data_IF_738712296723
#
_entry.id   IF_738712296723
#
_cell.length_a   1.000
_cell.length_b   1.000
_cell.length_c   1.000
_cell.angle_alpha   90.00
_cell.angle_beta   90.00
_cell.angle_gamma   90.00
#
_symmetry.space_group_name_H-M   'P 1'
#
loop_
_entity.id
_entity.type
_entity.pdbx_description
1 polymer ?
#
# COMPACT_ATOMS: atom_id res chain seq x y z
N UNK A 1 -21.64 -74.57 12.83
CA UNK A 1 -20.43 -73.84 12.78
C UNK A 1 -20.79 -72.56 11.63
N UNK A 2 -20.85 -71.71 12.41
CA UNK A 2 -21.53 -70.22 11.97
C UNK A 2 -19.74 -69.00 11.45
N UNK A 3 -20.22 -68.60 10.01
CA UNK A 3 -18.77 -67.65 10.15
C UNK A 3 -19.14 -66.15 10.76
N UNK A 4 -18.03 -65.83 10.78
CA UNK A 4 -17.82 -64.43 11.36
C UNK A 4 -17.89 -63.30 9.90
N UNK A 5 -18.85 -62.46 10.26
CA UNK A 5 -18.88 -61.28 9.63
C UNK A 5 -17.55 -60.70 10.26
N UNK A 6 -16.50 -60.00 9.66
CA UNK A 6 -15.80 -58.59 9.13
C UNK A 6 -16.42 -57.17 9.40
N UNK A 7 -16.16 -56.72 9.95
CA UNK A 7 -16.67 -55.28 10.16
C UNK A 7 -15.60 -54.40 9.68
N UNK A 8 -16.30 -53.33 8.56
CA UNK A 8 -15.07 -52.94 7.62
C UNK A 8 -15.68 -51.46 8.37
N UNK A 9 -14.30 -50.57 9.08
CA UNK A 9 -14.36 -49.20 9.62
C UNK A 9 -14.38 -48.37 8.24
N UNK A 10 -15.15 -47.54 8.54
CA UNK A 10 -15.39 -46.39 7.27
C UNK A 10 -14.77 -45.19 8.20
N UNK A 11 -13.46 -44.80 8.00
CA UNK A 11 -13.33 -43.67 8.39
C UNK A 11 -13.71 -42.63 7.36
N UNK A 12 -14.90 -42.13 8.55
CA UNK A 12 -15.00 -40.92 8.17
C UNK A 12 -14.34 -39.85 7.95
N UNK A 13 -13.73 -38.96 7.20
CA UNK A 13 -13.19 -37.43 6.78
C UNK A 13 -14.60 -36.50 6.82
N UNK A 14 -14.66 -36.00 7.79
CA UNK A 14 -15.37 -34.93 8.30
C UNK A 14 -14.79 -33.57 7.44
N UNK A 15 -15.29 -33.08 6.16
CA UNK A 15 -14.81 -31.67 5.58
C UNK A 15 -14.82 -30.54 7.09
N UNK A 16 -13.29 -29.82 7.17
CA UNK A 16 -13.16 -28.99 7.79
C UNK A 16 -14.10 -27.85 7.28
N UNK A 17 -14.81 -27.21 6.82
CA UNK A 17 -15.23 -26.24 6.34
C UNK A 17 -14.88 -24.97 7.26
N UNK A 18 -13.94 -24.35 6.48
CA UNK A 18 -13.87 -22.90 6.46
C UNK A 18 -14.33 -21.99 6.58
N UNK A 19 -15.29 -21.46 7.50
CA UNK A 19 -16.23 -20.12 7.53
C UNK A 19 -15.18 -19.07 7.52
N UNK A 20 -14.97 -18.26 6.23
CA UNK A 20 -14.39 -17.26 6.08
C UNK A 20 -15.17 -15.72 7.15
N UNK A 21 -15.08 -15.89 8.59
CA UNK A 21 -15.70 -14.58 8.51
C UNK A 21 -15.21 -12.89 7.88
N UNK A 22 -16.21 -12.71 7.47
CA UNK A 22 -15.77 -11.58 6.27
C UNK A 22 -16.01 -10.36 7.83
N UNK A 23 -14.68 -10.12 8.08
CA UNK A 23 -14.43 -8.89 9.59
C UNK A 23 -15.12 -7.98 8.54
N UNK A 24 -15.90 -7.21 9.09
CA UNK A 24 -16.50 -5.44 8.92
C UNK A 24 -14.84 -4.54 8.96
N UNK A 25 -14.24 -3.89 8.49
CA UNK A 25 -13.40 -3.07 8.12
C UNK A 25 -14.13 -2.24 9.29
N UNK A 26 -14.03 -1.34 10.04
CA UNK A 26 -14.39 0.24 10.63
C UNK A 26 -14.96 0.52 9.70
N UNK A 27 -16.14 1.27 9.30
CA UNK A 27 -16.08 2.66 8.62
C UNK A 27 -15.44 3.79 9.85
N UNK A 28 -14.77 4.66 8.49
CA UNK A 28 -14.04 5.87 8.95
C UNK A 28 -15.42 6.87 9.42
N UNK A 29 -15.01 6.85 10.79
CA UNK A 29 -16.28 7.73 11.59
C UNK A 29 -15.62 9.32 11.28
N UNK A 30 -15.22 9.05 10.30
CA UNK A 30 -14.77 10.57 10.49
C UNK A 30 -14.07 10.91 9.09
N UNK A 31 -14.05 11.98 7.99
CA UNK A 31 -13.83 12.65 7.60
C UNK A 31 -11.79 13.35 7.30
N UNK A 32 -11.39 12.64 7.12
CA UNK A 32 -9.42 12.45 7.18
C UNK A 32 -9.49 14.26 6.32
N UNK A 33 -10.14 14.44 5.27
CA UNK A 33 -9.77 15.96 4.92
C UNK A 33 -10.60 17.17 5.97
N UNK A 34 -11.41 16.60 6.82
CA UNK A 34 -11.86 17.83 7.52
C UNK A 34 -11.16 17.53 8.85
N UNK A 35 -10.08 16.61 9.13
CA UNK A 35 -8.96 16.79 10.38
C UNK A 35 -8.14 18.13 10.15
N UNK A 36 -7.39 18.90 11.01
CA UNK A 36 -7.06 19.61 11.23
C UNK A 36 -5.64 19.51 11.09
N UNK A 37 -5.14 20.43 9.75
CA UNK A 37 -3.56 20.00 9.78
C UNK A 37 -3.02 20.56 11.67
N UNK A 38 -2.02 19.39 11.95
CA UNK A 38 -1.38 20.20 12.89
C UNK A 38 -0.29 20.71 12.95
N UNK A 39 0.89 20.05 12.05
CA UNK A 39 2.13 20.31 11.59
C UNK A 39 2.04 20.06 10.15
N UNK A 40 3.49 20.84 9.32
CA UNK A 40 3.76 20.49 8.08
C UNK A 40 5.05 20.26 8.72
N UNK A 41 5.45 18.84 7.87
CA UNK A 41 6.69 17.89 8.03
C UNK A 41 7.94 19.19 8.14
N UNK A 42 7.83 19.92 6.82
CA UNK A 42 8.93 20.91 6.51
C UNK A 42 10.32 20.50 5.85
N UNK A 43 10.40 19.20 6.04
CA UNK A 43 12.33 18.99 6.00
C UNK A 43 12.89 19.36 4.29
N UNK A 44 13.33 19.23 3.87
CA UNK A 44 14.16 19.75 2.46
C UNK A 44 13.66 18.40 1.87
N UNK A 45 13.28 18.65 0.50
CA UNK A 45 13.22 18.01 -0.69
C UNK A 45 14.18 17.34 -1.13
N UNK A 46 14.29 15.93 -1.35
CA UNK A 46 15.08 15.05 -2.02
C UNK A 46 15.69 15.89 -3.04
N UNK A 47 16.94 15.89 -3.56
CA UNK A 47 17.43 16.74 -4.69
C UNK A 47 17.64 16.07 -6.00
N UNK A 48 16.87 17.07 -6.79
CA UNK A 48 16.30 16.81 -8.41
C UNK A 48 17.53 16.16 -8.63
N UNK A 49 18.80 16.15 -8.49
CA UNK A 49 19.93 15.06 -9.14
C UNK A 49 19.55 13.79 -8.61
N UNK A 50 19.10 13.61 -7.18
CA UNK A 50 18.79 12.15 -6.91
C UNK A 50 17.13 11.29 -7.32
N UNK A 51 16.15 12.68 -8.11
CA UNK A 51 15.13 11.89 -9.17
C UNK A 51 14.92 11.85 -10.46
N UNK A 52 16.17 10.69 -10.25
CA UNK A 52 16.28 10.18 -11.90
C UNK A 52 16.64 8.63 -11.67
N UNK A 53 16.07 7.82 -12.89
CA UNK A 53 16.14 6.44 -12.24
C UNK A 53 17.22 5.39 -12.69
N UNK A 54 18.57 6.15 -12.65
CA UNK A 54 19.73 5.74 -12.68
C UNK A 54 20.50 6.10 -11.53
N UNK A 55 19.95 7.05 -10.09
CA UNK A 55 20.33 7.31 -9.35
C UNK A 55 19.50 6.32 -8.41
N UNK A 56 17.73 5.93 -8.77
CA UNK A 56 17.46 5.27 -7.45
C UNK A 56 17.57 3.49 -7.84
N UNK A 57 17.98 2.88 -9.03
CA UNK A 57 18.51 2.42 -9.09
C UNK A 57 20.02 1.74 -8.16
N UNK A 58 20.78 2.98 -8.05
CA UNK A 58 21.89 2.64 -7.77
C UNK A 58 21.54 2.63 -6.01
N UNK A 59 20.36 3.63 -5.45
CA UNK A 59 19.88 4.06 -4.25
C UNK A 59 19.65 2.75 -3.71
N UNK A 60 18.92 2.26 -4.30
CA UNK A 60 18.04 0.74 -3.75
C UNK A 60 19.13 -0.41 -4.22
N UNK A 61 20.25 -0.75 -4.54
CA UNK A 61 21.54 -1.71 -4.88
C UNK A 61 22.45 -1.48 -3.57
N UNK A 62 22.39 -0.39 -3.35
CA UNK A 62 23.16 -0.01 -2.54
C UNK A 62 22.39 0.95 -1.18
N UNK A 63 22.05 0.29 -0.63
CA UNK A 63 21.16 1.30 0.66
C UNK A 63 22.02 2.23 1.81
N UNK A 64 22.10 3.16 1.83
CA UNK A 64 22.75 4.24 2.94
C UNK A 64 21.68 3.90 4.09
N UNK A 65 22.25 3.95 5.14
CA UNK A 65 21.53 3.32 6.77
C UNK A 65 20.41 4.90 6.99
N UNK A 66 19.15 4.54 6.87
CA UNK A 66 17.98 5.25 7.04
C UNK A 66 17.11 4.78 8.08
N UNK A 67 16.52 5.84 9.02
CA UNK A 67 15.35 5.74 10.10
C UNK A 67 13.96 5.65 9.42
N UNK A 68 13.32 3.86 9.34
CA UNK A 68 11.53 4.41 8.97
C UNK A 68 10.90 5.24 10.12
N UNK A 69 10.23 5.99 9.68
CA UNK A 69 9.28 6.65 10.29
C UNK A 69 8.24 5.63 10.73
N UNK A 70 8.20 5.87 12.14
CA UNK A 70 7.17 4.70 13.29
C UNK A 70 5.96 4.95 12.67
N UNK A 71 4.82 4.23 12.38
CA UNK A 71 3.52 4.61 12.21
C UNK A 71 2.84 5.11 13.85
N UNK A 72 2.61 5.87 13.80
CA UNK A 72 1.89 6.07 15.08
C UNK A 72 -0.07 5.27 14.98
N UNK A 73 0.06 4.32 13.75
CA UNK A 73 -0.86 3.23 13.72
C UNK A 73 -0.86 1.83 14.23
N UNK A 74 -0.77 2.25 15.98
CA UNK A 74 -0.16 0.86 16.58
C UNK A 74 -1.38 0.14 16.54
N UNK A 75 -1.42 -1.15 16.47
CA UNK A 75 -3.10 -2.01 16.64
C UNK A 75 -2.98 -2.20 18.02
N UNK A 76 -3.80 -1.40 18.36
CA UNK A 76 -4.32 -1.07 20.06
C UNK A 76 -5.26 -2.39 20.57
N UNK A 77 -6.08 -2.71 20.21
CA UNK A 77 -7.24 -3.83 19.50
C UNK A 77 -6.88 -5.03 18.80
N UNK A 78 -5.87 -4.94 17.76
CA UNK A 78 -5.59 -5.99 17.08
C UNK A 78 -3.90 -6.66 17.32
N UNK A 79 -3.33 -5.93 18.01
CA UNK A 79 -1.87 -6.60 18.27
C UNK A 79 -2.09 -8.22 18.88
N UNK A 80 -3.29 -8.78 18.79
CA UNK A 80 -3.03 -10.19 18.96
C UNK A 80 -3.81 -10.99 17.80
N UNK A 81 -3.80 -9.90 16.81
CA UNK A 81 -4.11 -11.13 15.17
C UNK A 81 -3.03 -11.10 14.35
N UNK A 82 -3.20 -12.02 13.94
CA UNK A 82 -1.69 -12.62 12.65
C UNK A 82 -2.10 -11.57 11.55
N UNK A 83 -1.39 -10.73 11.69
CA UNK A 83 -1.46 -9.72 10.13
C UNK A 83 -2.30 -10.38 8.74
N UNK A 84 -2.80 -9.45 7.93
CA UNK A 84 -2.94 -10.42 6.37
C UNK A 84 -2.04 -9.73 5.65
N UNK A 85 -1.20 -10.86 4.91
CA UNK A 85 0.23 -10.66 4.17
C UNK A 85 -1.14 -9.31 2.68
N UNK A 86 -0.21 -8.53 2.67
CA UNK A 86 -0.62 -8.01 1.42
C UNK A 86 0.88 -6.85 0.27
N UNK A 87 0.80 -6.60 -0.49
CA UNK A 87 1.78 -6.02 -1.50
C UNK A 87 1.38 -5.00 -2.39
N UNK A 88 1.79 -3.59 -2.72
CA UNK A 88 1.50 -3.21 -3.28
C UNK A 88 3.00 -2.65 -4.42
N UNK A 89 2.42 -1.93 -5.45
CA UNK A 89 3.56 -1.32 -6.41
C UNK A 89 3.82 -0.45 -5.84
N UNK A 90 4.85 0.69 -5.63
CA UNK A 90 5.04 2.00 -6.21
C UNK A 90 5.81 2.26 -7.65
N UNK A 91 4.59 2.22 -8.97
CA UNK A 91 5.37 2.80 -9.78
C UNK A 91 5.76 4.02 -10.40
N UNK A 92 6.84 4.43 -10.36
CA UNK A 92 7.69 4.99 -11.19
C UNK A 92 8.27 5.17 -12.29
N UNK A 93 7.30 6.48 -13.15
CA UNK A 93 7.49 6.46 -14.19
C UNK A 93 8.26 7.60 -14.99
N UNK A 94 9.10 6.88 -15.80
CA UNK A 94 10.05 7.60 -16.14
C UNK A 94 9.37 8.34 -17.73
N UNK A 95 8.92 9.79 -17.24
CA UNK A 95 8.03 10.64 -18.27
C UNK A 95 9.47 11.47 -18.76
N UNK A 96 9.20 12.33 -19.90
CA UNK A 96 10.42 13.33 -20.68
C UNK A 96 10.17 14.53 -19.25
N UNK A 97 9.16 14.69 -18.72
CA UNK A 97 9.61 16.34 -17.80
C UNK A 97 9.97 15.71 -16.76
N UNK A 98 10.06 14.53 -16.57
CA UNK A 98 10.65 13.73 -15.13
C UNK A 98 10.17 12.72 -14.20
N UNK A 99 10.46 12.70 -13.36
CA UNK A 99 10.03 11.21 -12.90
C UNK A 99 8.14 11.67 -12.23
N UNK A 100 7.42 10.50 -12.15
CA UNK A 100 5.95 10.62 -11.64
C UNK A 100 5.73 9.07 -10.81
N UNK A 101 4.55 9.55 -9.88
CA UNK A 101 4.28 8.42 -9.03
C UNK A 101 2.90 7.80 -10.07
N UNK A 102 2.72 6.48 -10.06
CA UNK A 102 1.45 6.08 -10.73
C UNK A 102 0.54 6.01 -9.40
N UNK A 103 -0.32 6.19 -9.15
CA UNK A 103 -1.28 5.63 -8.26
C UNK A 103 -3.23 5.85 -8.96
N UNK A 104 -3.35 4.85 -7.84
CA UNK A 104 -5.31 4.63 -8.10
C UNK A 104 -6.16 5.46 -6.94
N UNK A 105 -7.25 5.86 -7.97
CA UNK A 105 -8.47 6.13 -6.96
C UNK A 105 -9.24 4.61 -6.66
N UNK A 106 -9.11 4.24 -5.51
CA UNK A 106 -10.47 3.18 -5.64
C UNK A 106 -11.89 3.40 -5.61
N UNK A 107 -12.78 2.46 -6.29
CA UNK A 107 -13.97 2.63 -6.46
C UNK A 107 -14.69 2.87 -6.11
N UNK A 108 -15.71 3.85 -5.82
CA UNK A 108 -17.09 4.33 -4.46
C UNK A 108 -17.48 3.12 -4.32
N UNK A 109 -17.97 2.35 -4.95
CA UNK A 109 -18.61 0.73 -4.71
C UNK A 109 -18.04 -0.46 -4.09
N UNK A 110 -16.68 -0.03 -3.85
CA UNK A 110 -15.86 -1.13 -2.82
C UNK A 110 -16.18 -0.93 -1.34
N UNK A 111 -16.63 -2.23 -0.71
CA UNK A 111 -16.32 -2.46 0.77
C UNK A 111 -15.89 -1.70 1.82
N UNK A 112 -14.26 -1.55 1.11
CA UNK A 112 -13.07 -1.01 1.80
C UNK A 112 -12.48 -0.33 1.28
N UNK A 113 -12.48 0.65 2.02
CA UNK A 113 -11.53 2.08 1.61
C UNK A 113 -11.88 1.99 0.20
N UNK A 114 -13.50 2.67 0.16
CA UNK A 114 -14.30 3.46 -0.68
C UNK A 114 -13.37 5.18 -0.85
N UNK A 115 -13.51 4.91 -2.28
CA UNK A 115 -12.48 6.44 -3.23
C UNK A 115 -11.32 6.76 -2.16
N UNK A 116 -10.72 6.19 -1.48
CA UNK A 116 -9.49 6.22 -1.23
C UNK A 116 -8.30 6.36 -2.46
N UNK A 117 -7.32 7.23 -1.89
CA UNK A 117 -5.81 7.26 -2.86
C UNK A 117 -4.77 5.99 -2.77
N UNK A 118 -4.76 5.15 -3.44
CA UNK A 118 -3.75 4.53 -3.09
C UNK A 118 -3.10 3.77 -4.58
N UNK A 119 -1.56 3.13 -3.78
CA UNK A 119 -0.66 1.86 -4.73
C UNK A 119 -1.44 0.92 -5.03
N UNK A 120 -1.76 0.84 -6.75
CA UNK A 120 -2.27 -0.89 -7.00
C UNK A 120 -1.57 -1.69 -6.43
N UNK A 121 -2.09 -2.64 -6.05
CA UNK A 121 -1.57 -3.96 -5.02
C UNK A 121 -2.90 -4.47 -4.39
N UNK A 122 -2.19 -5.76 -3.68
CA UNK A 122 -3.59 -6.40 -3.26
C UNK A 122 -3.12 -7.39 -2.07
N UNK A 123 -3.59 -8.50 -1.60
CA UNK A 123 -3.66 -9.14 -0.68
C UNK A 123 -2.67 -10.55 -1.60
N UNK A 124 -1.72 -10.24 -0.46
CA UNK A 124 -1.15 -12.08 -1.08
C UNK A 124 -2.35 -12.85 -1.68
N UNK A 125 -1.87 -13.96 -2.24
CA UNK A 125 -2.47 -14.99 -2.80
C UNK A 125 -1.74 -16.37 -2.38
N UNK A 126 -2.40 -17.34 -2.45
CA UNK A 126 -1.74 -18.93 -2.06
C UNK A 126 -0.45 -19.21 -3.21
N UNK A 127 -1.47 -18.96 -4.59
CA UNK A 127 -0.47 -19.00 -5.81
C UNK A 127 1.05 -18.28 -5.98
N UNK A 128 0.84 -16.75 -5.08
CA UNK A 128 1.92 -16.29 -5.17
C UNK A 128 3.59 -16.61 -4.98
N UNK A 129 4.37 -16.17 -5.52
CA UNK A 129 5.66 -16.98 -5.31
C UNK A 129 6.23 -15.94 -3.89
N UNK A 130 6.27 -14.63 -3.99
CA UNK A 130 6.65 -13.70 -3.49
C UNK A 130 5.61 -12.89 -3.10
N UNK A 131 6.00 -11.34 -2.15
CA UNK A 131 5.64 -10.01 -2.55
C UNK A 131 5.49 -9.58 -3.86
N UNK A 132 7.05 -9.92 -4.27
CA UNK A 132 6.93 -8.87 -5.89
C UNK A 132 5.83 -9.73 -6.33
N UNK A 133 5.70 -11.39 -6.59
CA UNK A 133 4.68 -10.98 -7.55
C UNK A 133 3.50 -10.90 -6.94
N UNK A 134 3.13 -11.23 -5.74
CA UNK A 134 1.68 -10.53 -5.74
C UNK A 134 1.73 -8.89 -6.22
N UNK A 135 2.48 -8.15 -5.75
CA UNK A 135 2.25 -6.59 -6.41
C UNK A 135 2.28 -6.44 -7.52
N UNK A 136 3.05 -7.38 -8.81
CA UNK A 136 2.80 -7.70 -10.34
C UNK A 136 1.56 -7.56 -10.14
N UNK A 137 0.88 -9.01 -9.91
CA UNK A 137 -0.13 -9.56 -10.49
C UNK A 137 -1.33 -8.56 -10.26
N UNK A 138 -1.73 -8.11 -8.72
CA UNK A 138 -2.57 -6.95 -8.45
C UNK A 138 -2.45 -6.20 -9.52
N UNK A 139 -1.02 -5.26 -9.77
CA UNK A 139 -1.25 -4.62 -10.47
C UNK A 139 -1.80 -4.72 -12.20
N UNK A 140 -1.60 -5.49 -12.50
CA UNK A 140 -1.53 -6.11 -13.99
C UNK A 140 -3.38 -6.51 -13.74
N UNK A 141 -3.74 -6.82 -12.85
CA UNK A 141 -5.50 -6.77 -12.94
C UNK A 141 -6.16 -5.61 -12.51
N UNK A 142 -5.71 -4.94 -11.47
CA UNK A 142 -6.03 -3.45 -11.62
C UNK A 142 -6.19 -2.57 -12.59
N UNK A 143 -4.66 -2.56 -13.16
CA UNK A 143 -4.50 -1.34 -13.96
C UNK A 143 -4.08 -1.65 -15.56
N UNK A 144 -4.12 -2.93 -15.76
CA UNK A 144 -3.81 -3.19 -17.02
C UNK A 144 -2.12 -3.04 -17.31
N UNK A 145 -1.42 -2.45 -16.22
CA UNK A 145 0.03 -2.63 -16.49
C UNK A 145 1.06 -4.05 -16.51
N UNK A 146 1.49 -4.15 -18.19
CA UNK A 146 2.01 -4.69 -18.33
C UNK A 146 3.59 -5.18 -17.58
N UNK A 147 3.66 -6.50 -16.91
CA UNK A 147 5.09 -6.77 -16.71
C UNK A 147 6.26 -6.31 -17.13
N UNK A 148 6.23 -6.35 -18.63
CA UNK A 148 7.17 -5.96 -19.38
C UNK A 148 7.74 -4.08 -19.60
N UNK A 149 7.00 -3.89 -19.18
CA UNK A 149 7.35 -2.50 -18.67
C UNK A 149 7.75 -1.99 -17.41
N UNK A 150 7.42 -2.94 -16.36
CA UNK A 150 7.93 -3.12 -15.23
C UNK A 150 9.43 -3.46 -14.51
N UNK A 151 10.04 -2.58 -14.26
CA UNK A 151 11.77 -2.62 -13.66
C UNK A 151 11.61 -3.02 -12.10
N UNK A 152 11.34 -3.86 -11.55
CA UNK A 152 11.64 -3.88 -10.01
C UNK A 152 12.94 -3.57 -9.45
N UNK A 153 13.33 -2.44 -8.71
CA UNK A 153 14.58 -2.03 -8.16
C UNK A 153 14.41 -2.25 -6.75
N UNK A 154 13.87 -2.54 -6.03
CA UNK A 154 14.22 -2.92 -4.46
C UNK A 154 12.47 -2.82 -3.42
N UNK A 155 12.70 -2.71 -2.39
CA UNK A 155 11.32 -2.79 -1.68
C UNK A 155 11.53 -2.22 -0.20
N UNK A 156 10.69 -1.77 0.31
CA UNK A 156 10.57 -0.82 1.39
C UNK A 156 10.54 -1.37 2.49
N UNK A 157 10.40 -1.31 3.83
CA UNK A 157 10.49 -2.14 5.18
C UNK A 157 8.92 -1.59 4.83
N UNK A 158 8.30 -3.21 5.57
CA UNK A 158 6.94 -3.12 5.68
C UNK A 158 6.01 -2.35 6.34
N UNK A 159 4.91 -2.25 5.82
CA UNK A 159 3.79 -0.71 6.61
C UNK A 159 2.90 -2.14 6.98
N UNK A 160 2.55 -1.27 8.37
CA UNK A 160 1.63 -2.50 9.24
C UNK A 160 0.61 -1.29 9.63
N UNK A 161 -0.62 -1.85 8.57
CA UNK A 161 -1.89 -0.67 8.89
C UNK A 161 -2.63 -1.15 10.24
N UNK A 162 -3.60 0.08 10.59
CA UNK A 162 -4.81 -0.34 11.50
C UNK A 162 -5.73 -1.06 11.16
N UNK A 163 -6.01 -1.48 9.85
CA UNK A 163 -6.95 -2.67 9.19
C UNK A 163 -6.45 -3.48 9.70
N UNK A 164 -5.01 -4.06 9.90
CA UNK A 164 -4.26 -5.39 9.94
C UNK A 164 -4.02 -5.50 9.07
N UNK A 165 -3.34 -5.36 8.07
CA UNK A 165 -2.42 -5.14 6.85
C UNK A 165 -0.83 -5.33 7.14
N UNK A 166 -0.27 -5.95 6.80
CA UNK A 166 1.29 -6.50 6.46
C UNK A 166 1.63 -6.02 5.05
N UNK A 167 1.87 -4.93 4.80
CA UNK A 167 1.69 -4.21 3.34
C UNK A 167 3.60 -4.33 2.88
N UNK A 168 3.87 -5.22 2.27
CA UNK A 168 5.59 -5.30 1.62
C UNK A 168 5.42 -4.13 0.14
N UNK A 169 5.66 -2.96 0.17
CA UNK A 169 6.08 -1.80 -0.57
C UNK A 169 7.36 -1.90 -1.73
N UNK A 170 7.04 -2.70 -2.75
CA UNK A 170 7.54 -2.70 -3.66
C UNK A 170 7.70 -1.63 -4.71
N UNK A 171 8.78 -0.98 -5.15
CA UNK A 171 9.39 -0.08 -6.50
C UNK A 171 9.56 -0.39 -7.01
N UNK A 172 9.27 -0.03 -8.13
CA UNK A 172 9.84 -0.19 -9.67
C UNK A 172 9.88 0.99 -10.59
N UNK A 173 10.84 0.76 -11.78
CA UNK A 173 10.29 1.97 -12.56
C UNK A 173 10.10 1.25 -13.75
N UNK A 174 9.06 2.05 -14.26
CA UNK A 174 8.25 1.67 -15.60
C UNK A 174 8.56 2.59 -16.54
N UNK A 175 8.61 2.01 -17.92
CA UNK A 175 9.22 1.91 -19.17
C UNK A 175 7.75 2.69 -20.32
N UNK A 176 7.91 3.78 -20.55
CA UNK A 176 6.77 4.31 -21.47
C UNK A 176 7.49 3.80 -23.21
N UNK A 177 6.59 3.43 -24.08
CA UNK A 177 5.30 4.11 -23.72
C UNK A 177 4.28 2.14 -23.18
N UNK A 178 3.17 2.33 -22.77
CA UNK A 178 2.15 1.61 -21.95
C UNK A 178 1.24 2.22 -22.00
N UNK A 179 0.06 1.52 -21.88
CA UNK A 179 -1.06 1.47 -21.94
C UNK A 179 -2.22 1.04 -20.74
N UNK A 180 -2.44 2.20 -20.00
CA UNK A 180 -3.02 1.24 -18.52
C UNK A 180 -5.06 0.83 -18.76
N UNK A 181 -5.52 0.80 -18.04
CA UNK A 181 -6.86 0.07 -18.32
C UNK A 181 -7.24 -0.48 -16.95
N UNK A 182 -8.15 0.87 -16.27
CA UNK A 182 -8.78 0.42 -14.91
C UNK A 182 -10.09 -0.47 -15.00
N UNK A 183 -9.40 -1.77 -13.74
CA UNK A 183 -10.67 -2.42 -13.79
C UNK A 183 -12.08 -1.81 -13.03
N UNK A 184 -12.94 -1.48 -13.76
CA UNK A 184 -14.27 -0.69 -13.31
C UNK A 184 -14.88 -0.74 -11.78
N UNK A 185 -14.64 -2.31 -11.67
CA UNK A 185 -14.64 -2.85 -10.73
C UNK A 185 -13.89 -2.30 -9.02
N UNK A 186 -13.04 -2.15 -9.59
CA UNK A 186 -11.48 -2.03 -8.20
C UNK A 186 -11.35 -0.45 -8.41
N UNK A 187 -10.69 -0.03 -9.32
CA UNK A 187 -10.06 1.32 -9.87
C UNK A 187 -11.43 2.27 -10.61
N UNK A 188 -11.65 3.48 -10.40
CA UNK A 188 -12.15 4.54 -10.21
C UNK A 188 -11.94 5.30 -11.74
N UNK A 189 -9.98 5.85 -10.84
CA UNK A 189 -9.13 6.56 -11.60
C UNK A 189 -7.98 6.48 -12.00
N UNK A 190 -7.08 6.48 -12.82
CA UNK A 190 -5.64 6.35 -12.73
C UNK A 190 -5.08 7.33 -12.98
N UNK A 191 -3.72 8.11 -12.30
CA UNK A 191 -3.04 9.38 -12.16
C UNK A 191 -2.32 9.24 -11.76
N UNK A 192 -1.30 10.34 -12.47
CA UNK A 192 0.21 10.21 -11.64
C UNK A 192 0.52 11.75 -11.01
N UNK A 193 1.17 11.35 -10.23
CA UNK A 193 1.58 12.62 -9.29
C UNK A 193 3.32 12.70 -10.04
N UNK A 194 3.76 14.50 -9.46
CA UNK A 194 5.05 14.36 -10.11
C UNK A 194 6.01 13.84 -8.63
N UNK A 195 6.89 13.11 -9.03
CA UNK A 195 7.99 12.43 -7.91
C UNK A 195 8.45 13.37 -7.26
N UNK A 196 8.76 14.71 -7.79
CA UNK A 196 9.53 15.87 -6.78
C UNK A 196 8.48 16.22 -5.49
N UNK A 197 6.62 16.14 -5.77
CA UNK A 197 5.71 17.17 -4.96
C UNK A 197 5.81 15.97 -4.20
N UNK A 198 5.72 14.84 -4.19
CA UNK A 198 5.75 13.71 -3.14
C UNK A 198 6.66 13.70 -2.35
N UNK A 199 8.29 14.16 -3.13
CA UNK A 199 9.55 14.37 -2.06
C UNK A 199 10.09 15.81 -1.88
N UNK A 200 8.93 16.50 -1.64
CA UNK A 200 9.13 17.45 -0.96
C UNK A 200 8.07 17.40 0.19
N UNK A 201 9.00 17.69 1.57
CA UNK A 201 8.25 17.80 2.92
C UNK A 201 7.33 18.86 2.99
N UNK A 202 7.58 19.85 2.38
CA UNK A 202 6.74 21.04 2.43
C UNK A 202 5.07 20.44 2.12
N UNK A 203 4.93 19.88 1.46
CA UNK A 203 3.57 18.96 1.30
C UNK A 203 3.05 17.80 2.25
N UNK A 204 3.75 17.49 3.34
CA UNK A 204 3.67 16.51 4.13
C UNK A 204 2.80 17.02 5.08
N UNK A 205 1.62 16.83 5.84
CA UNK A 205 1.44 17.47 6.30
C UNK A 205 0.60 16.57 7.34
N UNK A 206 0.85 16.63 8.40
CA UNK A 206 0.35 15.76 9.69
C UNK A 206 -0.85 16.84 10.28
N UNK A 207 -1.39 15.41 10.25
CA UNK A 207 -2.85 15.56 10.53
C UNK A 207 -2.82 14.93 12.30
N UNK A 208 -4.11 16.00 12.81
CA UNK A 208 -4.38 14.88 14.20
C UNK A 208 -5.83 14.98 14.36
N UNK A 209 -6.13 14.15 14.82
CA UNK A 209 -7.63 13.56 15.43
C UNK A 209 -7.90 13.00 16.75
N UNK A 210 -8.54 13.89 17.86
CA UNK A 210 -8.54 13.37 18.94
C UNK A 210 -9.60 12.02 18.85
N UNK A 211 -9.21 11.41 19.75
CA UNK A 211 -10.03 9.89 19.92
C UNK A 211 -11.25 10.36 20.97
N UNK A 212 -12.35 10.19 21.02
CA UNK A 212 -13.26 10.26 21.72
C UNK A 212 -12.94 9.51 22.48
N UNK A 213 -13.65 10.18 24.17
CA UNK A 213 -13.13 9.38 25.58
C UNK A 213 -12.06 9.52 25.95
N UNK A 214 -11.13 10.51 25.63
CA UNK A 214 -9.61 10.85 25.95
C UNK A 214 -8.93 9.58 25.82
N UNK A 215 -9.25 8.82 25.12
CA UNK A 215 -8.41 7.45 24.59
C UNK A 215 -7.13 8.40 23.62
N UNK A 216 -6.80 9.66 23.48
CA UNK A 216 -5.77 10.32 22.89
C UNK A 216 -5.80 11.02 21.65
N UNK A 217 -4.67 10.69 21.30
CA UNK A 217 -4.50 11.67 19.59
C UNK A 217 -4.05 10.36 18.41
N UNK A 218 -4.81 10.26 17.36
CA UNK A 218 -4.63 9.62 16.50
C UNK A 218 -3.92 10.68 15.17
N UNK A 219 -2.59 10.74 15.07
CA UNK A 219 -2.34 11.17 13.92
C UNK A 219 -2.04 10.43 12.72
N UNK A 220 -2.24 10.80 11.24
CA UNK A 220 -1.67 10.59 10.00
C UNK A 220 -1.32 11.33 9.17
N UNK A 221 -0.35 11.13 8.10
CA UNK A 221 0.26 11.71 7.16
C UNK A 221 -0.51 11.96 5.94
N UNK A 222 -1.17 13.12 5.60
CA UNK A 222 -1.67 13.48 4.19
C UNK A 222 -1.04 14.47 3.24
N UNK A 223 -0.74 14.26 1.85
CA UNK A 223 -0.20 15.08 0.87
C UNK A 223 -1.33 15.51 -0.60
N UNK A 224 -2.27 16.26 -0.03
CA UNK A 224 -3.21 16.92 -1.31
C UNK A 224 -2.98 16.92 -2.09
N UNK A 225 -3.01 16.95 -3.51
CA UNK A 225 -2.55 17.19 -4.53
C UNK A 225 -3.65 17.26 -5.52
N UNK A 226 -3.95 18.49 -5.88
CA UNK A 226 -4.94 19.15 -6.95
C UNK A 226 -5.98 18.46 -6.23
N UNK A 227 -6.83 17.89 -6.80
CA UNK A 227 -8.40 17.26 -6.10
C UNK A 227 -8.31 15.76 -5.31
N UNK A 228 -6.63 15.20 -5.46
CA UNK A 228 -6.57 14.36 -4.77
C UNK A 228 -5.99 14.19 -3.78
N UNK A 229 -6.68 13.39 -2.42
CA UNK A 229 -6.44 13.21 -1.07
C UNK A 229 -5.65 12.23 -0.87
N UNK A 230 -4.41 12.32 -0.88
CA UNK A 230 -3.57 11.15 -0.41
C UNK A 230 -3.43 11.03 0.72
N UNK A 231 -3.77 10.19 1.29
CA UNK A 231 -3.39 10.11 3.10
C UNK A 231 -3.40 8.56 3.36
N UNK A 232 -3.41 8.70 4.80
CA UNK A 232 -3.26 7.19 5.84
C UNK A 232 -1.93 6.31 5.11
N UNK A 233 -2.10 5.04 4.69
CA UNK A 233 -1.30 4.17 4.51
C UNK A 233 -0.02 4.40 2.90
N UNK A 234 -1.03 5.10 2.45
CA UNK A 234 -0.42 5.57 1.19
C UNK A 234 0.60 6.86 1.24
N UNK A 235 0.55 7.67 2.04
CA UNK A 235 1.02 8.30 2.36
C UNK A 235 1.85 8.28 3.43
N UNK A 236 1.75 7.66 4.39
CA UNK A 236 2.97 6.67 5.55
C UNK A 236 4.02 6.32 4.90
N UNK A 237 3.70 5.23 3.38
CA UNK A 237 4.42 4.63 2.57
C UNK A 237 5.57 5.25 2.14
N UNK A 238 4.68 6.86 1.15
CA UNK A 238 5.42 8.22 0.95
C UNK A 238 6.70 8.69 1.59
N UNK A 239 6.22 8.80 2.97
CA UNK A 239 6.94 9.02 3.94
C UNK A 239 7.86 8.13 3.72
N UNK A 240 8.47 7.29 3.94
CA UNK A 240 9.21 6.17 4.11
C UNK A 240 10.04 5.96 3.30
N UNK A 241 9.65 6.38 1.99
CA UNK A 241 10.13 6.60 0.06
C UNK A 241 11.24 7.77 0.49
N UNK A 242 10.46 9.08 0.94
CA UNK A 242 10.90 10.20 1.22
C UNK A 242 12.33 9.97 2.40
N UNK A 243 12.42 9.20 3.42
CA UNK A 243 12.93 9.22 3.99
C UNK A 243 14.05 8.10 3.78
N UNK A 244 14.05 7.30 2.91
CA UNK A 244 15.05 6.36 2.28
C UNK A 244 15.75 7.26 0.91
N UNK A 245 15.22 7.91 -0.12
CA UNK A 245 15.81 8.67 -0.34
C UNK A 245 16.91 10.16 -0.28
N UNK A 246 16.49 10.97 1.16
CA UNK A 246 17.19 11.75 1.51
C UNK A 246 18.06 11.22 2.25
N UNK A 247 18.40 10.42 2.76
CA UNK A 247 19.47 9.58 3.31
C UNK A 247 20.61 9.30 2.37
#
# INVERSE_FOLDING_TARGET
MLPVHGDASQSGTVPVLFVFFRIPVPRLLFDPQCVPVDSVAGEQCVLDTRLNGMWLRQRFAAPEDWTQESSDERPGLLATRVPIPASVLLPIVERSHGLTMLLTQRSPNLTNHPGQIAFPGGRADVGDSSSIETALRETEEEIGLARRHIDVIGTLPEYITMTGYQITPVVALVQPPFELRAEPGEVDEIFEVPLAFLMDGMHHQRRALELPDGAGHRTFYAMPYERFFIWGATAGILRNLFHFLRA
#
